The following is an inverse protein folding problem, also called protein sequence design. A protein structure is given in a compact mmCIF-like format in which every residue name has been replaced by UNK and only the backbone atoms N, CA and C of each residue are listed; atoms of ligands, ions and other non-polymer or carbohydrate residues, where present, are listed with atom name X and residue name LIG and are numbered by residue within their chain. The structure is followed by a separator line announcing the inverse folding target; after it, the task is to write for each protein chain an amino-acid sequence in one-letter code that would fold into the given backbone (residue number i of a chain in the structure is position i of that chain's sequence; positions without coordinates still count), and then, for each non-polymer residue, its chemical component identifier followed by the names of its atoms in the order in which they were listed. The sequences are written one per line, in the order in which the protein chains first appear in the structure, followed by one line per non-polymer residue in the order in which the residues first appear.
data_IF_875489539511
#
_entry.id   IF_875489539511
#
_cell.length_a   1.000
_cell.length_b   1.000
_cell.length_c   1.000
_cell.angle_alpha   90.00
_cell.angle_beta   90.00
_cell.angle_gamma   90.00
#
_symmetry.space_group_name_H-M   'P 1'
#
loop_
_entity.id
_entity.type
_entity.pdbx_description
1 polymer ?
#
# COMPACT_ATOMS: atom_id res chain seq x y z
N UNK A 1 -2.49 -4.24 -7.02
CA UNK A 1 -2.03 -3.48 -6.37
C UNK A 1 -3.00 -3.30 -5.74
N UNK A 2 -3.54 -3.64 -4.39
CA UNK A 2 -4.38 -3.36 -3.78
C UNK A 2 -4.53 -2.86 -2.38
N UNK A 3 -5.43 -1.76 -1.81
CA UNK A 3 -5.25 -1.35 -0.54
C UNK A 3 -6.89 -1.59 -0.27
N UNK A 4 -6.78 -1.96 1.67
CA UNK A 4 -7.83 -1.94 1.72
C UNK A 4 -7.74 -0.76 3.44
N UNK A 5 -8.84 0.29 4.01
CA UNK A 5 -8.65 0.87 5.16
C UNK A 5 -9.53 0.27 6.38
N UNK A 6 -9.12 0.20 7.64
CA UNK A 6 -10.32 -0.51 8.32
C UNK A 6 -9.92 0.52 9.86
N UNK A 7 -11.09 0.82 10.05
CA UNK A 7 -11.59 1.61 11.40
C UNK A 7 -12.34 1.92 11.40
N UNK A 8 -12.79 3.27 12.04
CA UNK A 8 -14.31 3.94 12.39
C UNK A 8 -14.14 5.02 11.05
N UNK A 9 -15.87 4.49 10.64
CA UNK A 9 -15.98 5.95 9.44
C UNK A 9 -17.59 6.20 9.67
N UNK A 10 -17.07 7.61 10.03
CA UNK A 10 -18.30 8.96 10.33
C UNK A 10 -18.41 9.43 8.77
N UNK A 11 -19.71 9.30 8.02
CA UNK A 11 -19.92 9.85 6.74
C UNK A 11 -20.35 11.53 7.28
N UNK A 12 -20.03 12.45 6.76
CA UNK A 12 -20.31 13.76 7.11
C UNK A 12 -22.30 13.46 6.49
N UNK A 13 -22.57 14.84 7.61
CA UNK A 13 -23.90 14.49 7.57
C UNK A 13 -24.74 14.86 6.18
N UNK A 14 -23.86 15.49 5.29
CA UNK A 14 -24.40 16.12 4.04
C UNK A 14 -24.56 15.04 2.69
N UNK A 15 -23.32 14.10 3.31
CA UNK A 15 -23.03 13.09 2.00
C UNK A 15 -24.27 12.55 2.18
N UNK A 16 -24.89 12.49 1.11
CA UNK A 16 -25.91 11.27 0.32
C UNK A 16 -25.47 10.17 0.01
N UNK A 17 -26.02 8.75 0.98
CA UNK A 17 -25.48 7.51 0.49
C UNK A 17 -26.37 6.78 -0.52
N UNK A 18 -26.93 7.59 -1.44
CA UNK A 18 -27.38 7.28 -2.60
C UNK A 18 -26.63 8.11 -3.59
N UNK A 19 -25.70 8.73 -3.30
CA UNK A 19 -24.59 9.75 -4.12
C UNK A 19 -24.18 8.70 -5.83
N UNK A 20 -24.01 9.03 -6.74
CA UNK A 20 -23.93 8.77 -7.92
C UNK A 20 -22.41 8.57 -7.72
N UNK A 21 -21.21 9.24 -7.02
CA UNK A 21 -20.27 9.17 -6.92
C UNK A 21 -19.74 8.11 -5.92
N UNK A 22 -19.52 6.78 -6.29
CA UNK A 22 -19.26 5.82 -5.69
C UNK A 22 -17.35 5.58 -5.36
N UNK A 23 -17.23 5.02 -4.39
CA UNK A 23 -15.51 4.90 -4.56
C UNK A 23 -14.85 5.06 -5.80
N UNK A 24 -15.02 4.39 -6.59
CA UNK A 24 -14.37 4.20 -7.75
C UNK A 24 -14.13 5.57 -8.50
N UNK A 25 -15.33 6.53 -8.53
CA UNK A 25 -15.96 7.40 -9.78
C UNK A 25 -14.82 8.51 -8.52
N UNK A 26 -14.74 8.78 -7.29
CA UNK A 26 -13.80 9.63 -6.80
C UNK A 26 -12.58 9.45 -6.56
N UNK A 27 -12.35 8.14 -6.39
CA UNK A 27 -10.92 8.14 -6.19
C UNK A 27 -10.20 8.15 -8.06
N UNK A 28 -11.27 7.76 -8.93
CA UNK A 28 -10.88 7.79 -10.53
C UNK A 28 -10.31 9.33 -10.47
N UNK A 29 -11.42 10.51 -10.00
CA UNK A 29 -11.07 12.08 -10.09
C UNK A 29 -10.07 12.31 -9.51
N UNK A 30 -9.70 11.63 -8.27
CA UNK A 30 -8.75 11.80 -7.26
C UNK A 30 -7.42 11.41 -8.23
N UNK A 31 -7.24 10.28 -8.37
CA UNK A 31 -5.90 10.37 -9.57
C UNK A 31 -5.78 11.11 -10.54
N UNK A 32 -7.09 11.16 -11.69
CA UNK A 32 -6.97 12.24 -12.80
C UNK A 32 -6.06 13.51 -12.12
N UNK A 33 -6.79 13.61 -11.24
CA UNK A 33 -6.61 15.40 -10.98
C UNK A 33 -4.64 15.42 -10.06
N UNK A 34 -4.13 14.43 -9.58
CA UNK A 34 -2.80 13.94 -8.90
C UNK A 34 -1.91 13.65 -10.76
N UNK A 35 -2.84 13.57 -11.53
CA UNK A 35 -1.73 13.10 -12.79
C UNK A 35 -0.72 11.84 -12.62
N UNK A 36 -1.83 10.74 -12.03
CA UNK A 36 -1.26 9.48 -11.41
C UNK A 36 -1.92 8.53 -12.27
N UNK A 37 -3.19 8.58 -13.11
CA UNK A 37 -3.83 7.47 -13.79
C UNK A 37 -2.90 7.28 -15.29
N UNK A 38 -2.67 6.31 -15.85
CA UNK A 38 -1.78 5.88 -17.34
C UNK A 38 -2.88 6.18 -17.47
N UNK A 39 -3.59 7.12 -18.65
CA UNK A 39 -4.57 7.49 -19.45
C UNK A 39 -4.54 6.84 -20.85
N UNK A 40 -3.68 6.08 -21.16
CA UNK A 40 -3.21 5.45 -22.35
C UNK A 40 -4.82 4.18 -22.62
N UNK A 41 -5.22 3.66 -21.63
CA UNK A 41 -6.10 2.54 -21.70
C UNK A 41 -7.52 3.06 -22.40
N UNK A 42 -8.02 4.92 -22.30
CA UNK A 42 -9.01 5.40 -22.77
C UNK A 42 -8.92 5.58 -23.72
N UNK A 43 -7.74 6.14 -24.20
CA UNK A 43 -6.86 6.31 -25.56
C UNK A 43 -6.83 5.20 -26.81
N UNK A 44 -7.83 4.40 -26.85
CA UNK A 44 -7.85 3.49 -27.41
C UNK A 44 -8.69 3.15 -28.66
N UNK A 45 -9.90 4.44 -28.29
CA UNK A 45 -11.23 4.23 -28.93
C UNK A 45 -11.36 5.30 -29.37
N UNK A 46 -10.63 6.38 -29.70
CA UNK A 46 -10.92 8.20 -29.96
C UNK A 46 -9.96 8.71 -31.19
N UNK A 47 -9.50 8.28 -31.95
CA UNK A 47 -9.07 8.84 -33.54
C UNK A 47 -7.66 8.38 -33.80
N UNK A 48 -6.98 7.08 -34.34
CA UNK A 48 -5.70 7.57 -35.46
C UNK A 48 -5.73 9.06 -36.08
N UNK A 49 -4.74 9.49 -36.57
CA UNK A 49 -4.53 11.01 -36.60
C UNK A 49 -4.22 12.06 -35.05
N UNK A 50 -3.43 11.72 -34.41
CA UNK A 50 -1.95 13.26 -34.28
C UNK A 50 -0.65 12.60 -33.70
N UNK A 51 0.36 13.24 -34.09
CA UNK A 51 1.29 12.67 -33.63
C UNK A 51 1.02 13.26 -32.19
N UNK A 52 0.66 12.50 -30.97
CA UNK A 52 0.49 12.67 -29.81
C UNK A 52 2.14 13.01 -28.94
N UNK A 53 2.13 13.85 -28.49
CA UNK A 53 2.91 14.55 -27.48
C UNK A 53 3.34 13.39 -26.54
N UNK A 54 4.43 13.13 -26.26
CA UNK A 54 5.15 12.15 -25.28
C UNK A 54 4.15 12.42 -23.36
N UNK A 55 2.93 11.75 -23.36
CA UNK A 55 2.17 11.90 -22.35
C UNK A 55 3.42 11.02 -20.98
N UNK A 56 3.75 11.61 -20.39
CA UNK A 56 4.12 10.52 -19.15
C UNK A 56 3.44 9.50 -18.70
N UNK A 57 3.74 8.39 -18.43
CA UNK A 57 3.37 7.35 -18.24
C UNK A 57 2.93 7.69 -16.95
N UNK A 58 1.59 7.17 -16.78
CA UNK A 58 0.99 7.14 -14.90
C UNK A 58 1.43 6.25 -13.91
N UNK A 59 0.65 6.27 -13.02
CA UNK A 59 1.60 5.51 -12.42
C UNK A 59 0.62 4.33 -12.01
N UNK A 60 -0.45 3.76 -12.28
CA UNK A 60 -1.59 3.04 -12.35
C UNK A 60 -2.45 3.15 -13.36
N UNK A 61 -3.61 2.08 -13.60
CA UNK A 61 -5.03 2.35 -13.87
C UNK A 61 -5.84 1.73 -12.96
N UNK A 62 -6.62 1.80 -13.55
CA UNK A 62 -7.92 2.06 -12.25
C UNK A 62 -9.07 0.14 -12.93
N UNK A 63 -8.70 -0.11 -11.81
CA UNK A 63 -9.04 -1.23 -12.07
C UNK A 63 -10.92 -1.55 -10.90
N UNK A 64 -11.07 -1.17 -10.03
CA UNK A 64 -12.50 -1.48 -9.01
C UNK A 64 -11.74 -0.72 -7.45
N UNK A 65 -13.20 -0.80 -6.85
CA UNK A 65 -12.94 0.46 -5.54
C UNK A 65 -14.62 0.13 -4.84
N UNK A 66 -14.47 0.17 -3.65
CA UNK A 66 -16.08 -0.12 -2.98
C UNK A 66 -15.62 0.99 -1.65
N UNK A 67 -17.24 0.97 -0.93
CA UNK A 67 -17.35 1.29 0.49
C UNK A 67 -17.47 0.10 1.08
N UNK A 68 -17.20 -0.29 1.82
CA UNK A 68 -17.60 -1.68 2.81
C UNK A 68 -16.72 -2.87 2.05
N UNK A 69 -16.81 -4.17 3.11
CA UNK A 69 -16.55 -5.21 2.74
C UNK A 69 -17.05 -6.19 1.06
N UNK A 70 -16.45 -6.15 0.19
CA UNK A 70 -16.86 -6.94 -1.22
C UNK A 70 -17.23 -8.14 -1.53
N UNK A 71 -17.01 -8.91 -0.11
CA UNK A 71 -17.65 -9.89 0.14
C UNK A 71 -19.29 -9.83 0.94
N UNK A 72 -19.44 -8.75 1.91
CA UNK A 72 -20.42 -8.51 2.52
C UNK A 72 -20.72 -9.21 4.10
N UNK A 73 -19.00 -9.17 4.47
CA UNK A 73 -18.85 -9.92 5.78
C UNK A 73 -19.64 -9.06 7.07
N UNK A 74 -20.48 -9.52 7.57
CA UNK A 74 -21.14 -8.84 8.34
C UNK A 74 -20.58 -8.11 9.94
N UNK A 75 -19.21 -8.06 10.12
CA UNK A 75 -18.38 -7.92 11.33
C UNK A 75 -16.96 -7.14 10.96
N UNK A 76 -16.89 -6.43 9.43
CA UNK A 76 -15.61 -6.15 9.01
C UNK A 76 -16.04 -4.88 9.83
N UNK A 77 -14.65 -4.37 9.92
CA UNK A 77 -14.10 -2.67 10.27
C UNK A 77 -13.42 -2.09 9.02
N UNK A 78 -14.09 -2.85 7.71
CA UNK A 78 -13.37 -2.59 6.58
C UNK A 78 -14.01 -0.95 5.99
N UNK A 79 -13.60 -0.03 5.96
CA UNK A 79 -13.78 1.12 5.36
C UNK A 79 -14.40 1.18 4.04
N UNK A 80 -13.11 0.92 3.63
CA UNK A 80 -12.99 1.43 2.09
C UNK A 80 -11.95 0.62 1.38
N UNK A 81 -12.10 0.02 0.75
CA UNK A 81 -10.80 -0.76 -0.33
C UNK A 81 -10.82 -0.33 -1.79
N UNK A 82 -9.28 -0.03 -2.85
CA UNK A 82 -9.07 0.38 -4.47
C UNK A 82 -8.11 -0.62 -4.60
N UNK A 83 -8.70 -0.97 -6.05
CA UNK A 83 -7.51 -1.66 -6.35
C UNK A 83 -7.33 -1.32 -7.86
N UNK A 84 -5.85 -1.14 -8.44
CA UNK A 84 -5.28 -0.31 -9.18
C UNK A 84 -4.47 -1.54 -10.24
N UNK A 85 -3.97 -1.25 -11.22
CA UNK A 85 -3.06 -2.30 -11.86
C UNK A 85 -1.56 -1.21 -12.20
N UNK A 86 -0.34 -1.26 -11.36
CA UNK A 86 0.49 -0.60 -11.00
C UNK A 86 1.01 -0.48 -12.28
N UNK A 87 1.78 0.43 -13.03
CA UNK A 87 2.72 0.55 -13.52
C UNK A 87 4.11 -0.02 -13.84
N UNK A 88 4.85 -0.20 -14.54
CA UNK A 88 6.04 -0.48 -14.51
C UNK A 88 6.91 0.76 -13.90
N UNK A 89 7.69 0.45 -12.75
CA UNK A 89 8.40 1.63 -11.88
C UNK A 89 9.60 2.11 -12.82
N UNK A 90 10.28 2.66 -13.27
CA UNK A 90 11.46 3.50 -13.79
C UNK A 90 12.29 2.75 -11.70
N UNK A 91 13.86 2.05 -12.38
CA UNK A 91 14.39 1.39 -11.69
C UNK A 91 15.06 2.57 -10.51
N UNK A 92 14.96 3.84 -10.71
CA UNK A 92 15.25 4.60 -9.33
C UNK A 92 14.18 4.85 -8.47
N UNK A 93 12.64 4.79 -9.02
CA UNK A 93 11.88 4.61 -7.74
C UNK A 93 11.26 3.53 -7.61
N UNK A 94 10.51 3.75 -6.35
CA UNK A 94 9.88 2.86 -5.19
C UNK A 94 8.76 2.39 -6.16
N UNK A 95 7.79 1.68 -5.50
CA UNK A 95 6.46 1.20 -6.40
C UNK A 95 5.36 2.33 -5.30
N UNK A 96 4.36 2.64 -6.62
CA UNK A 96 3.76 4.29 -5.91
C UNK A 96 2.26 3.75 -4.81
N UNK A 97 3.32 2.89 -3.56
CA UNK A 97 2.24 2.66 -2.69
C UNK A 97 1.89 3.83 -1.61
N UNK A 98 2.97 4.46 -1.27
CA UNK A 98 2.32 5.94 -0.83
C UNK A 98 1.76 6.97 -1.33
N UNK A 99 1.67 7.55 -3.03
CA UNK A 99 0.90 7.93 -3.56
C UNK A 99 -0.56 7.57 -3.60
N UNK A 100 -0.52 5.92 -3.83
CA UNK A 100 -2.16 5.10 -3.85
C UNK A 100 -2.49 5.08 -2.29
N UNK A 101 -1.86 5.13 -1.19
CA UNK A 101 -2.42 4.88 0.11
C UNK A 101 -3.18 6.40 0.67
N UNK A 102 -2.28 7.58 -0.16
CA UNK A 102 -2.71 9.06 -0.01
C UNK A 102 -4.05 9.28 -0.88
N UNK A 103 -4.04 8.80 -2.53
CA UNK A 103 -5.01 8.57 -2.65
C UNK A 103 -6.43 8.02 -2.26
N UNK A 104 -6.10 6.77 -1.65
CA UNK A 104 -7.25 5.97 -1.17
C UNK A 104 -7.65 6.87 0.04
N UNK A 105 -6.88 7.31 0.74
CA UNK A 105 -7.00 8.19 2.24
C UNK A 105 -8.04 9.79 1.87
N UNK A 106 -7.64 10.43 0.80
CA UNK A 106 -8.24 11.28 0.68
C UNK A 106 -9.72 11.31 -0.35
N UNK A 107 -9.58 9.83 -0.75
CA UNK A 107 -10.95 9.72 -0.98
C UNK A 107 -11.79 9.58 -0.29
N UNK A 108 -11.72 8.55 0.66
CA UNK A 108 -12.49 8.03 1.84
C UNK A 108 -12.57 9.17 2.51
N UNK A 109 -11.58 9.95 3.34
CA UNK A 109 -11.88 11.17 3.29
C UNK A 109 -12.68 12.84 2.84
N UNK A 110 -13.03 12.47 1.68
CA UNK A 110 -13.75 13.38 0.88
C UNK A 110 -15.28 13.03 1.33
N UNK A 111 -16.11 12.01 2.01
CA UNK A 111 -17.18 11.81 2.31
C UNK A 111 -17.82 11.44 3.63
N UNK A 112 -16.40 11.81 4.50
CA UNK A 112 -16.40 11.50 6.02
C UNK A 112 -15.32 11.57 6.61
N UNK A 113 -15.19 11.11 8.52
CA UNK A 113 -14.32 11.48 9.31
C UNK A 113 -13.61 9.79 9.23
N UNK A 114 -12.04 9.94 8.57
CA UNK A 114 -11.67 8.52 9.45
C UNK A 114 -10.96 8.32 10.71
N UNK A 115 -10.97 7.49 10.98
CA UNK A 115 -10.20 7.10 12.39
C UNK A 115 -9.75 5.49 11.87
N UNK A 116 -8.37 5.10 11.79
CA UNK A 116 -7.79 4.56 11.06
C UNK A 116 -7.31 3.56 12.19
N UNK A 117 -7.45 2.37 12.27
CA UNK A 117 -6.90 1.14 13.14
C UNK A 117 -6.24 0.45 12.23
N UNK A 118 -6.36 -0.09 11.22
CA UNK A 118 -5.14 -1.04 10.08
C UNK A 118 -5.26 -0.65 8.74
N UNK A 119 -4.14 -0.89 8.16
CA UNK A 119 -3.95 -0.51 6.47
C UNK A 119 -3.27 -1.75 6.60
N UNK A 120 -4.23 -2.64 4.97
CA UNK A 120 -3.44 -3.51 4.48
C UNK A 120 -3.32 -2.93 3.10
N UNK A 121 -2.36 -3.92 2.36
CA UNK A 121 -1.40 -3.49 1.21
C UNK A 121 -1.41 -4.94 0.56
N UNK A 122 -1.53 -4.79 -0.50
CA UNK A 122 -1.03 -6.40 -1.83
C UNK A 122 -0.20 -5.34 -2.55
N UNK A 123 1.15 -5.59 -2.01
CA UNK A 123 2.24 -5.80 -3.02
C UNK A 123 2.77 -6.04 -4.36
N UNK A 124 2.73 -5.39 -5.43
CA UNK A 124 3.13 -6.53 -7.02
C UNK A 124 4.26 -6.42 -6.61
N UNK A 125 5.61 -7.00 -5.40
CA UNK A 125 6.92 -7.18 -5.58
C UNK A 125 7.39 -7.68 -7.08
N UNK A 126 6.67 -9.01 -7.46
CA UNK A 126 7.33 -9.21 -8.81
C UNK A 126 7.67 -8.20 -9.88
N UNK A 127 7.18 -7.30 -9.98
CA UNK A 127 7.10 -6.18 -10.67
C UNK A 127 8.67 -5.49 -10.67
N UNK A 128 8.71 -5.72 -9.32
CA UNK A 128 10.63 -4.95 -9.11
C UNK A 128 11.41 -5.83 -9.58
N UNK A 129 12.33 -4.63 -10.42
CA UNK A 129 13.41 -5.65 -11.03
C UNK A 129 14.85 -4.76 -9.67
N UNK A 130 15.10 -5.73 -8.52
CA UNK A 130 16.14 -5.11 -7.85
C UNK A 130 17.21 -5.54 -8.45
N UNK A 131 17.92 -6.08 -9.40
CA UNK A 131 18.97 -6.00 -10.54
C UNK A 131 19.35 -4.76 -11.05
N UNK A 132 18.22 -4.23 -11.27
CA UNK A 132 18.37 -3.06 -12.28
C UNK A 132 18.42 -1.60 -11.18
N UNK A 133 18.26 -1.49 -9.83
CA UNK A 133 18.51 -0.57 -9.38
C UNK A 133 19.96 -0.17 -9.04
N UNK A 134 19.98 1.23 -9.13
CA UNK A 134 21.10 1.88 -9.29
C UNK A 134 21.75 1.83 -7.84
N UNK A 135 23.41 1.97 -7.53
CA UNK A 135 23.60 1.78 -6.29
C UNK A 135 23.19 3.16 -5.35
N UNK A 136 22.59 4.19 -5.76
CA UNK A 136 21.91 5.16 -5.36
C UNK A 136 20.42 4.85 -4.46
N UNK A 137 20.10 4.17 -5.31
CA UNK A 137 18.51 3.61 -5.03
C UNK A 137 18.10 2.29 -4.68
N UNK A 138 19.14 1.88 -4.53
CA UNK A 138 18.58 -0.03 -3.73
C UNK A 138 17.76 -0.06 -3.03
N UNK A 139 16.96 0.76 -2.47
CA UNK A 139 16.12 1.16 -1.37
C UNK A 139 15.39 2.38 -1.70
N UNK A 140 14.84 2.72 -3.58
CA UNK A 140 14.83 4.15 -3.35
C UNK A 140 13.66 5.07 -2.39
N UNK A 141 13.00 4.85 -1.56
CA UNK A 141 12.59 4.99 -0.51
C UNK A 141 13.51 5.96 0.46
N UNK A 142 14.42 5.44 0.53
CA UNK A 142 15.31 6.12 1.78
C UNK A 142 15.66 7.34 0.73
N UNK A 143 15.23 8.15 0.05
CA UNK A 143 15.49 9.17 -0.39
C UNK A 143 14.75 10.27 0.22
N UNK A 144 13.95 10.10 1.27
CA UNK A 144 12.87 10.50 1.59
C UNK A 144 12.54 10.74 3.11
N UNK A 145 13.67 9.59 3.81
CA UNK A 145 13.13 9.61 5.40
C UNK A 145 13.27 10.71 5.96
N UNK A 146 13.67 11.89 5.51
CA UNK A 146 13.96 13.20 5.96
C UNK A 146 12.63 14.13 5.91
N UNK A 147 11.95 13.44 4.92
CA UNK A 147 10.45 14.48 5.34
C UNK A 147 9.59 14.22 6.43
N UNK A 148 9.53 12.78 7.47
CA UNK A 148 9.52 12.81 8.63
C UNK A 148 10.44 13.27 10.02
N UNK A 149 11.35 13.64 9.30
CA UNK A 149 12.23 14.79 10.60
C UNK A 149 11.43 15.39 11.36
N UNK A 150 10.35 15.69 10.65
CA UNK A 150 9.99 17.51 11.03
C UNK A 150 8.52 16.86 12.13
N UNK A 151 7.83 15.16 11.88
CA UNK A 151 6.59 15.09 12.78
C UNK A 151 7.45 15.51 13.91
N UNK A 152 6.01 15.54 14.73
CA UNK A 152 6.14 15.73 16.39
C UNK A 152 6.56 14.75 16.84
N UNK A 153 7.88 14.58 17.53
CA UNK A 153 8.10 13.10 18.27
C UNK A 153 6.75 12.45 19.14
N UNK A 154 6.00 13.07 19.56
CA UNK A 154 4.22 12.50 20.41
C UNK A 154 3.78 12.06 19.04
N UNK A 155 3.83 12.18 18.00
CA UNK A 155 3.10 11.50 16.92
C UNK A 155 3.16 10.26 16.99
N UNK A 156 4.65 9.36 17.47
CA UNK A 156 4.91 8.40 17.26
C UNK A 156 4.29 7.57 17.30
N UNK A 157 3.71 6.32 16.40
CA UNK A 157 2.46 5.30 16.84
C UNK A 157 2.81 4.07 17.39
N UNK A 158 2.71 3.38 18.14
CA UNK A 158 2.83 2.05 18.03
C UNK A 158 1.97 1.04 17.13
N UNK A 159 2.74 0.17 16.66
CA UNK A 159 2.24 -0.87 15.37
C UNK A 159 2.87 -2.14 15.38
N UNK A 160 2.08 -2.70 14.63
CA UNK A 160 2.78 -3.99 14.17
C UNK A 160 2.08 -4.39 12.84
N UNK A 161 3.03 -4.96 12.36
CA UNK A 161 3.14 -5.32 11.04
C UNK A 161 3.80 -6.81 10.65
N UNK A 162 2.17 -7.33 9.74
CA UNK A 162 2.51 -8.43 9.13
C UNK A 162 3.06 -8.54 7.82
N UNK A 163 3.61 -9.23 7.67
CA UNK A 163 4.24 -9.44 5.99
C UNK A 163 4.00 -10.93 5.35
N UNK A 164 3.41 -10.78 4.20
CA UNK A 164 3.01 -12.43 3.95
C UNK A 164 3.00 -12.43 2.72
N UNK A 165 3.76 -14.09 1.98
CA UNK A 165 3.39 -14.31 1.17
C UNK A 165 2.78 -15.26 0.98
N UNK A 166 1.66 -15.38 0.98
CA UNK A 166 0.63 -16.80 1.24
C UNK A 166 1.18 -17.95 1.86
N UNK A 167 0.73 -19.01 0.51
CA UNK A 167 0.90 -20.46 0.95
C UNK A 167 2.74 -20.61 0.24
N UNK A 168 3.26 -20.00 -0.05
CA UNK A 168 4.54 -19.80 -0.56
C UNK A 168 5.29 -18.90 0.50
N UNK A 169 6.41 -20.30 1.68
CA UNK A 169 7.21 -19.75 2.26
C UNK A 169 8.33 -18.88 2.15
N UNK A 170 8.10 -17.65 1.51
CA UNK A 170 9.13 -17.24 0.87
C UNK A 170 9.53 -16.28 1.38
N UNK A 171 8.99 -15.32 2.31
CA UNK A 171 9.14 -14.56 3.82
C UNK A 171 9.89 -15.04 4.86
N UNK A 172 9.33 -16.21 5.49
CA UNK A 172 9.79 -17.50 6.39
C UNK A 172 10.88 -17.35 6.18
N UNK A 173 11.14 -17.68 4.87
CA UNK A 173 12.77 -17.92 4.59
C UNK A 173 13.70 -16.77 4.64
N UNK A 174 13.72 -15.93 4.27
CA UNK A 174 14.39 -14.38 4.41
C UNK A 174 14.03 -13.81 5.81
N UNK A 175 13.57 -14.31 6.84
CA UNK A 175 12.49 -13.05 7.48
C UNK A 175 13.52 -12.97 8.34
N UNK A 176 14.80 -13.30 8.69
CA UNK A 176 16.28 -13.06 9.58
C UNK A 176 16.90 -12.30 8.70
N UNK A 177 16.65 -12.05 7.44
CA UNK A 177 17.56 -10.97 7.04
C UNK A 177 17.09 -9.77 6.42
N UNK A 178 15.73 -9.91 6.63
CA UNK A 178 14.37 -8.83 6.03
C UNK A 178 14.79 -7.96 7.02
N UNK A 179 14.04 -8.59 8.43
CA UNK A 179 14.19 -8.21 9.81
C UNK A 179 15.78 -7.22 9.92
N UNK A 180 16.97 -7.70 9.78
CA UNK A 180 18.35 -7.11 9.89
C UNK A 180 18.26 -6.33 8.47
N UNK A 181 18.74 -6.32 7.64
CA UNK A 181 18.49 -5.44 6.68
C UNK A 181 17.83 -3.93 6.93
N UNK A 182 16.26 -4.11 7.15
CA UNK A 182 15.36 -2.38 7.77
C UNK A 182 15.80 -2.06 8.93
N UNK A 183 16.53 -3.14 9.81
CA UNK A 183 17.12 -1.78 11.18
C UNK A 183 18.60 -1.62 10.79
N UNK A 184 19.08 -1.90 9.54
CA UNK A 184 20.10 -1.17 9.17
C UNK A 184 20.13 -0.34 8.12
N UNK A 185 19.16 0.14 7.94
CA UNK A 185 18.47 1.36 7.02
C UNK A 185 18.59 2.16 8.21
N UNK A 186 19.40 3.36 7.89
CA UNK A 186 19.33 4.70 8.50
C UNK A 186 18.41 6.01 8.21
N UNK A 187 17.19 5.30 8.97
CA UNK A 187 15.94 6.07 8.57
C UNK A 187 15.40 6.00 10.56
N UNK A 188 14.59 6.98 10.62
CA UNK A 188 13.59 6.91 12.03
C UNK A 188 12.11 6.95 11.72
N UNK A 189 11.82 6.42 10.67
CA UNK A 189 9.88 6.37 10.00
C UNK A 189 9.74 5.12 11.04
N UNK A 190 10.62 4.26 10.84
CA UNK A 190 9.90 2.89 11.54
C UNK A 190 11.02 2.35 12.46
N UNK A 191 11.09 1.81 13.63
CA UNK A 191 11.66 1.85 14.60
C UNK A 191 11.23 0.98 15.24
N UNK A 192 11.46 -0.91 15.18
CA UNK A 192 11.03 -2.19 15.44
C UNK A 192 12.05 -3.28 15.31
N UNK A 193 11.15 -4.30 15.08
CA UNK A 193 12.15 -5.69 15.57
C UNK A 193 11.03 -6.44 15.13
N UNK A 194 11.80 -7.58 14.89
CA UNK A 194 10.64 -9.01 14.66
C UNK A 194 9.88 -9.55 15.79
N UNK A 195 8.52 -9.84 15.55
CA UNK A 195 7.98 -10.10 16.65
C UNK A 195 7.52 -11.40 17.14
N UNK A 196 8.33 -13.20 17.51
CA UNK A 196 7.25 -14.63 17.07
C UNK A 196 6.68 -14.60 17.65
N UNK A 197 6.24 -13.51 19.03
CA UNK A 197 4.89 -13.76 20.26
C UNK A 197 3.25 -13.95 19.28
N UNK A 198 3.40 -12.69 18.51
CA UNK A 198 2.25 -12.48 17.69
C UNK A 198 1.73 -13.42 16.91
N UNK A 199 0.09 -14.32 17.37
CA UNK A 199 0.35 -15.10 16.03
C UNK A 199 -0.37 -14.22 14.76
N UNK A 200 -0.51 -15.05 13.37
CA UNK A 200 -0.27 -13.95 11.90
C UNK A 200 -2.10 -13.95 12.10
N UNK A 201 -2.97 -14.67 13.23
CA UNK A 201 -4.56 -14.88 12.92
C UNK A 201 -4.88 -13.80 13.11
N UNK A 202 -3.92 -12.84 14.48
CA UNK A 202 -4.30 -11.88 15.06
C UNK A 202 -4.56 -9.99 13.91
N UNK A 203 -4.37 -10.59 12.64
CA UNK A 203 -4.42 -9.48 11.58
C UNK A 203 -5.70 -9.71 10.80
N UNK A 204 -6.20 -8.52 10.16
CA UNK A 204 -7.42 -8.44 9.46
C UNK A 204 -7.40 -9.31 8.43
N UNK A 205 -8.28 -10.28 8.05
CA UNK A 205 -8.55 -10.98 6.95
C UNK A 205 -8.41 -10.33 5.68
N UNK A 206 -7.54 -10.91 4.53
CA UNK A 206 -7.73 -10.01 3.56
C UNK A 206 -9.15 -9.51 2.49
N UNK A 207 -9.70 -8.51 2.06
CA UNK A 207 -11.27 -8.59 1.62
C UNK A 207 -11.16 -8.58 0.27
N UNK A 208 -10.27 -8.92 -0.18
CA UNK A 208 -9.90 -9.62 -1.64
C UNK A 208 -10.04 -11.19 -1.49
N UNK A 209 -10.35 -12.07 -2.88
CA UNK A 209 -10.14 -13.26 -3.12
C UNK A 209 -8.77 -14.53 -3.07
N UNK A 210 -8.40 -15.34 -2.43
CA UNK A 210 -6.68 -16.05 -2.54
C UNK A 210 -6.30 -15.91 -4.01
N UNK A 211 -7.28 -16.08 -4.78
CA UNK A 211 -6.83 -16.50 -6.74
C UNK A 211 -6.49 -15.04 -6.86
N UNK A 212 -6.29 -13.67 -6.66
CA UNK A 212 -5.84 -12.55 -6.70
C UNK A 212 -4.44 -12.46 -6.32
N UNK A 213 -3.28 -13.66 -5.32
CA UNK A 213 -2.78 -13.53 -4.93
C UNK A 213 -2.56 -15.12 -4.63
N UNK A 214 -1.32 -15.88 -3.97
CA UNK A 214 -0.94 -16.58 -3.35
C UNK A 214 -1.31 -17.28 -1.99
N UNK A 215 -2.83 -16.57 -1.55
CA UNK A 215 -3.49 -16.61 -0.69
C UNK A 215 -3.77 -18.51 -0.19
N UNK A 216 -4.25 -18.12 0.83
CA UNK A 216 -4.36 -17.67 2.41
C UNK A 216 -3.08 -16.99 2.66
N UNK A 217 -3.13 -16.08 3.80
CA UNK A 217 -2.28 -15.47 4.36
C UNK A 217 -1.30 -16.07 5.39
N UNK A 218 -0.88 -17.40 5.12
CA UNK A 218 -0.16 -18.30 5.62
C UNK A 218 1.51 -18.27 6.33
N UNK A 219 2.24 -17.94 5.86
CA UNK A 219 3.36 -17.38 5.65
C UNK A 219 3.88 -16.20 5.54
N UNK A 220 4.08 -15.81 6.76
CA UNK A 220 4.55 -14.38 7.18
C UNK A 220 5.37 -14.01 8.62
N UNK A 221 5.89 -13.02 8.70
CA UNK A 221 6.65 -12.74 9.78
C UNK A 221 5.45 -11.17 10.37
N UNK A 222 5.54 -11.30 11.57
CA UNK A 222 5.15 -9.73 12.42
C UNK A 222 6.35 -9.48 13.10
N UNK A 223 6.22 -8.01 12.68
CA UNK A 223 7.21 -6.86 13.26
C UNK A 223 6.38 -5.87 14.58
N UNK A 224 6.68 -5.60 15.09
CA UNK A 224 6.79 -4.70 16.39
C UNK A 224 7.36 -3.83 16.18
N UNK A 225 6.91 -2.65 16.64
CA UNK A 225 7.69 -0.79 17.12
C UNK A 225 7.05 0.31 16.58
N UNK A 226 7.55 0.96 16.44
CA UNK A 226 7.16 2.38 16.83
C UNK A 226 7.14 3.17 14.93
N UNK A 227 5.98 3.62 14.62
CA UNK A 227 5.76 4.54 13.45
C UNK A 227 5.99 5.74 13.57
N UNK A 228 6.77 6.72 12.43
CA UNK A 228 7.29 8.23 13.02
C UNK A 228 5.58 9.04 13.34
N UNK A 229 4.98 8.43 12.21
CA UNK A 229 3.29 9.15 12.76
C UNK A 229 2.10 8.10 12.03
N UNK A 230 1.23 8.09 12.27
CA UNK A 230 -0.01 6.92 12.31
C UNK A 230 -0.37 7.11 10.69
N UNK A 231 0.17 7.76 9.88
CA UNK A 231 -0.59 8.05 8.24
C UNK A 231 -0.53 6.87 7.55
N UNK A 232 -1.49 7.48 6.29
CA UNK A 232 -0.84 6.64 5.26
C UNK A 232 0.56 7.07 4.39
N UNK A 233 0.84 8.09 4.52
CA UNK A 233 2.51 8.44 4.27
C UNK A 233 3.18 7.71 4.60
N UNK A 234 3.18 7.52 6.23
CA UNK A 234 4.43 6.51 6.49
C UNK A 234 4.02 5.10 6.57
N UNK A 235 3.22 4.71 6.34
CA UNK A 235 2.38 3.27 6.30
C UNK A 235 3.18 3.09 4.87
N UNK A 236 2.78 4.21 4.02
CA UNK A 236 2.93 3.89 2.22
C UNK A 236 4.52 3.83 2.30
N UNK A 237 5.25 4.47 2.63
CA UNK A 237 6.76 4.84 2.69
C UNK A 237 7.49 3.39 3.07
N UNK A 238 6.85 2.95 4.40
CA UNK A 238 7.24 1.62 4.70
C UNK A 238 7.13 0.57 4.00
N UNK A 239 5.68 0.36 3.14
CA UNK A 239 5.32 -0.86 2.63
C UNK A 239 6.54 -0.91 1.37
N UNK A 240 6.29 0.69 1.07
CA UNK A 240 7.89 0.61 -0.08
C UNK A 240 9.43 0.05 -0.36
N UNK A 241 9.47 0.74 1.12
CA UNK A 241 10.85 -0.24 1.59
C UNK A 241 10.85 -1.41 1.86
N UNK A 242 9.87 -2.31 2.57
CA UNK A 242 9.39 -3.39 2.62
C UNK A 242 9.57 -4.04 1.33
N UNK A 243 8.82 -3.32 0.09
CA UNK A 243 8.87 -4.39 -0.90
C UNK A 243 10.47 -4.31 -1.61
N UNK A 244 10.65 -3.30 -1.53
CA UNK A 244 12.58 -2.98 -2.41
C UNK A 244 13.04 -3.88 -1.30
N UNK A 245 12.96 -4.07 -0.15
CA UNK A 245 14.11 -5.06 0.68
C UNK A 245 13.75 -6.35 0.34
N UNK A 246 12.59 -6.67 -0.14
CA UNK A 246 12.02 -7.90 -0.27
C UNK A 246 12.77 -8.04 -1.41
N UNK A 247 12.50 -7.62 -2.47
CA UNK A 247 12.66 -7.93 -4.33
C UNK A 247 14.30 -7.83 -4.11
N UNK A 248 15.42 -7.28 -3.70
CA UNK A 248 16.31 -7.25 -3.20
C UNK A 248 16.91 -8.74 -2.45
N UNK A 249 16.29 -9.39 -1.19
CA UNK A 249 16.67 -10.50 -0.81
C UNK A 249 15.57 -11.88 -1.49
N UNK A 250 15.80 -11.70 -3.14
CA UNK A 250 15.04 -12.65 -3.61
C UNK A 250 13.77 -12.96 -3.89
N UNK A 251 12.58 -11.87 -3.12
CA UNK A 251 11.11 -12.34 -3.15
C UNK A 251 10.80 -11.90 -4.85
N UNK A 252 10.24 -12.93 -5.83
CA UNK A 252 9.37 -12.70 -7.08
C UNK A 252 8.19 -12.90 -6.82
N UNK A 253 7.48 -12.34 -5.98
CA UNK A 253 5.96 -12.70 -5.50
C UNK A 253 5.40 -11.98 -5.03
N UNK A 254 3.74 -11.95 -4.81
CA UNK A 254 3.44 -10.46 -4.31
C UNK A 254 3.37 -10.75 -2.58
N UNK A 255 3.72 -9.65 -2.16
CA UNK A 255 3.05 -9.72 -0.59
C UNK A 255 2.25 -9.13 -0.30
N UNK A 256 1.71 -9.41 0.77
CA UNK A 256 0.63 -8.74 2.02
C UNK A 256 0.93 -8.64 2.98
N UNK A 257 0.87 -7.33 2.85
CA UNK A 257 1.77 -6.04 4.00
C UNK A 257 0.39 -5.54 4.72
N UNK A 258 0.67 -5.60 5.89
CA UNK A 258 -0.95 -5.33 6.81
C UNK A 258 -0.30 -4.90 7.90
N UNK A 259 -0.28 -3.53 8.12
CA UNK A 259 -0.12 -2.27 9.69
C UNK A 259 -1.55 -2.39 10.69
N UNK A 260 -1.29 -2.57 11.77
CA UNK A 260 -2.24 -2.20 12.79
C UNK A 260 -1.37 -1.64 13.92
N UNK A 261 -2.39 -0.49 14.25
CA UNK A 261 -2.07 0.47 14.85
C UNK A 261 -2.34 -0.44 17.11
N UNK A 262 -1.42 -0.64 17.54
CA UNK A 262 -1.84 -1.14 18.77
C UNK A 262 -1.99 0.25 20.01
#
# INVERSE_FOLDING_TARGET
MFAALYGEFAPHAWHDPESEHDAYQLFLQRSLAMGWLDDRAGAAQEAASERRTIVAPGLWAMNDAGWSHPLAAPASKLISWFQVEASEVASDRPLPVQPFLRCAQDTTERIGVVQLDAVQVLLPVQGVDASTRPAYAVVPSMQTPEWFGECDPRSRASVRIRIDSGRTPSVPAIASQLTRHLSRLEQDVFVGAADDQIPLDSFPTPPFDDRFWDGPPTHGIVLSGELAEWSCDAIGWLAETVADSAAHLGIQSSLLFTVTRT
#
